data_IF_715088398042
#
_entry.id   IF_715088398042
#
_cell.length_a   1.000
_cell.length_b   1.000
_cell.length_c   1.000
_cell.angle_alpha   90.00
_cell.angle_beta   90.00
_cell.angle_gamma   90.00
#
_symmetry.space_group_name_H-M   'P 1'
#
loop_
_entity.id
_entity.type
_entity.pdbx_description
1 polymer ?
#
# COMPACT_ATOMS: atom_id res chain seq x y z
N UNK A 1 14.54 6.98 24.63
CA UNK A 1 14.55 5.34 24.39
C UNK A 1 14.82 4.81 22.66
N UNK A 2 16.04 3.56 22.48
CA UNK A 2 16.77 3.52 21.25
C UNK A 2 15.82 2.62 20.93
N UNK A 3 14.72 2.72 20.50
CA UNK A 3 13.51 1.37 20.41
C UNK A 3 12.69 1.64 19.04
N UNK A 4 12.29 0.60 17.96
CA UNK A 4 11.36 0.56 16.99
C UNK A 4 10.28 -0.78 17.13
N UNK A 5 9.44 -0.50 16.50
CA UNK A 5 8.67 -1.81 16.74
C UNK A 5 8.68 -2.95 15.47
N UNK A 6 8.49 -4.11 15.57
CA UNK A 6 7.99 -4.91 14.71
C UNK A 6 8.18 -4.97 13.00
N UNK A 7 7.31 -3.93 12.83
CA UNK A 7 6.18 -3.19 11.54
C UNK A 7 7.92 -2.63 10.67
N UNK A 8 7.89 -1.78 11.54
CA UNK A 8 9.00 -0.79 11.00
C UNK A 8 10.45 -1.57 11.05
N UNK A 9 10.99 -2.37 11.75
CA UNK A 9 11.93 -3.63 11.51
C UNK A 9 11.72 -4.17 10.27
N UNK A 10 10.34 -4.57 9.92
CA UNK A 10 10.58 -5.69 9.01
C UNK A 10 10.29 -4.78 7.39
N UNK A 11 10.72 -3.59 7.89
CA UNK A 11 10.99 -2.46 6.58
C UNK A 11 12.38 -2.00 6.26
N UNK A 12 13.03 -2.30 7.26
CA UNK A 12 14.67 -2.27 6.69
C UNK A 12 15.58 -3.13 6.14
N UNK A 13 15.24 -4.72 6.11
CA UNK A 13 15.76 -6.00 5.16
C UNK A 13 16.95 -6.49 6.25
N UNK A 14 17.12 -5.78 7.19
CA UNK A 14 17.84 -6.42 8.14
C UNK A 14 17.26 -7.45 9.57
N UNK A 15 15.75 -7.32 9.72
CA UNK A 15 14.86 -8.07 10.24
C UNK A 15 14.54 -9.23 9.96
N UNK A 16 14.44 -10.47 10.75
CA UNK A 16 14.09 -11.75 10.33
C UNK A 16 13.13 -12.11 10.95
N UNK A 17 11.91 -11.91 9.89
CA UNK A 17 10.30 -12.16 9.98
C UNK A 17 10.54 -13.90 10.72
N UNK A 18 11.39 -14.68 10.84
CA UNK A 18 11.22 -16.05 11.21
C UNK A 18 11.45 -15.75 12.98
N UNK A 19 12.66 -15.31 13.30
CA UNK A 19 13.00 -15.11 14.48
C UNK A 19 12.79 -13.82 15.01
N UNK A 20 11.35 -13.49 14.69
CA UNK A 20 11.53 -11.81 14.84
C UNK A 20 12.82 -10.72 15.51
N UNK A 21 13.59 -11.02 15.16
CA UNK A 21 15.01 -10.38 15.54
C UNK A 21 15.66 -9.63 14.79
N UNK A 22 16.73 -8.68 14.54
CA UNK A 22 17.62 -8.41 13.66
C UNK A 22 18.30 -9.82 13.10
N UNK A 23 18.61 -9.75 12.00
CA UNK A 23 19.26 -11.35 11.22
C UNK A 23 20.75 -10.83 11.57
N UNK A 24 21.57 -12.10 12.25
CA UNK A 24 23.31 -12.15 12.18
C UNK A 24 23.82 -12.13 11.18
N UNK A 25 23.38 -12.75 10.34
CA UNK A 25 24.06 -13.18 9.17
C UNK A 25 24.04 -11.97 7.96
N UNK A 26 23.08 -11.41 7.85
CA UNK A 26 23.00 -9.71 7.35
C UNK A 26 23.44 -9.04 7.60
N UNK A 27 23.68 -8.47 8.77
CA UNK A 27 24.36 -7.70 9.47
C UNK A 27 26.26 -8.15 9.90
N UNK A 28 25.90 -9.00 9.66
CA UNK A 28 27.33 -9.29 9.47
C UNK A 28 28.03 -9.25 8.50
N UNK A 29 27.27 -9.79 6.86
CA UNK A 29 27.69 -9.52 5.65
C UNK A 29 27.94 -8.00 5.27
N UNK A 30 27.07 -7.45 5.63
CA UNK A 30 26.54 -5.58 5.33
C UNK A 30 27.81 -4.90 6.54
N UNK A 31 28.40 -5.80 7.16
CA UNK A 31 29.11 -5.19 8.22
C UNK A 31 28.49 -3.97 9.37
N UNK A 32 27.42 -4.19 9.60
CA UNK A 32 26.57 -3.34 10.52
C UNK A 32 26.57 -3.53 12.01
N UNK A 33 27.09 -3.02 12.78
CA UNK A 33 27.45 -3.47 14.27
C UNK A 33 26.18 -3.49 14.85
N UNK A 34 25.57 -4.28 15.54
CA UNK A 34 24.67 -5.04 16.20
C UNK A 34 23.75 -3.57 17.14
N UNK A 35 24.73 -3.50 17.93
CA UNK A 35 24.75 -2.20 19.18
C UNK A 35 24.06 -1.00 18.36
N UNK A 36 24.24 -0.71 16.97
CA UNK A 36 23.36 0.31 16.86
C UNK A 36 22.53 0.41 16.21
N UNK A 37 21.44 -0.77 16.64
CA UNK A 37 20.27 -0.72 16.08
C UNK A 37 19.34 -1.12 17.58
N UNK A 38 18.51 -0.24 17.32
CA UNK A 38 17.30 -0.40 18.11
C UNK A 38 16.67 -1.47 18.98
N UNK A 39 16.01 -1.68 19.96
CA UNK A 39 15.75 -2.81 20.49
C UNK A 39 14.43 -2.86 19.71
N UNK A 40 13.67 -4.07 19.43
CA UNK A 40 12.60 -4.49 18.47
C UNK A 40 11.49 -4.52 19.97
N UNK A 41 10.48 -3.78 19.77
CA UNK A 41 9.20 -4.11 20.46
C UNK A 41 7.61 -4.47 19.52
N UNK A 42 6.89 -4.73 20.76
CA UNK A 42 5.81 -4.55 20.20
C UNK A 42 5.35 -3.29 19.88
N UNK A 43 4.26 -3.52 18.74
CA UNK A 43 3.40 -1.97 18.05
C UNK A 43 2.61 -1.65 18.46
N UNK A 44 2.20 -1.64 20.07
CA UNK A 44 1.69 -1.20 21.28
C UNK A 44 2.25 -1.51 22.95
N UNK A 45 3.20 -0.62 23.16
CA UNK A 45 4.36 -1.58 24.27
C UNK A 45 4.99 -0.13 24.70
N UNK A 46 5.89 0.25 25.89
CA UNK A 46 6.48 1.66 26.52
C UNK A 46 7.05 2.03 25.59
N UNK A 47 7.43 2.74 24.84
CA UNK A 47 8.47 3.23 23.84
C UNK A 47 8.89 4.50 24.77
N UNK A 48 8.85 4.88 25.89
CA UNK A 48 9.13 6.18 26.65
C UNK A 48 7.97 7.46 26.48
N UNK A 49 8.55 8.19 26.87
CA UNK A 49 7.76 9.97 27.11
C UNK A 49 8.25 10.79 26.43
N UNK A 50 6.99 11.93 26.01
CA UNK A 50 7.53 12.98 25.33
C UNK A 50 8.16 14.10 25.97
N UNK A 51 9.26 14.63 25.56
CA UNK A 51 9.88 15.51 26.86
C UNK A 51 9.53 16.84 27.24
N UNK A 52 9.00 17.65 28.42
CA UNK A 52 8.45 18.61 28.86
C UNK A 52 8.34 19.80 27.16
N UNK A 53 9.82 19.74 27.16
CA UNK A 53 10.45 21.21 26.54
C UNK A 53 9.58 21.48 25.55
N UNK A 54 9.12 20.09 24.55
CA UNK A 54 8.64 20.38 23.17
C UNK A 54 6.82 20.07 22.94
N UNK A 55 6.21 19.22 24.62
CA UNK A 55 4.52 19.40 24.37
C UNK A 55 4.01 19.92 25.55
N UNK A 56 4.86 20.86 26.74
CA UNK A 56 4.27 21.27 27.59
C UNK A 56 4.27 20.33 28.70
N UNK A 57 3.95 19.23 28.48
CA UNK A 57 3.92 18.19 29.57
C UNK A 57 4.45 16.57 29.23
N UNK A 58 4.76 15.66 30.12
CA UNK A 58 4.57 14.30 29.49
C UNK A 58 4.06 13.47 29.36
N UNK A 59 4.38 13.02 28.08
CA UNK A 59 3.35 12.23 27.12
C UNK A 59 3.29 10.71 27.51
N UNK A 60 3.19 9.52 27.77
CA UNK A 60 3.65 8.37 27.11
C UNK A 60 3.69 8.10 25.87
N UNK A 61 4.37 7.19 25.17
CA UNK A 61 4.87 6.94 24.05
C UNK A 61 4.33 5.54 23.96
N UNK A 62 3.49 5.06 23.49
CA UNK A 62 2.71 3.70 23.89
C UNK A 62 2.19 2.97 22.60
N UNK A 63 2.12 3.18 21.72
CA UNK A 63 2.01 2.82 19.95
C UNK A 63 3.45 3.57 18.96
N UNK A 64 4.05 2.42 18.45
CA UNK A 64 4.74 2.81 17.44
C UNK A 64 4.43 1.98 16.31
N UNK A 65 4.09 2.20 14.75
CA UNK A 65 3.56 0.79 13.38
C UNK A 65 4.36 1.80 12.77
N UNK A 66 4.88 1.00 11.77
CA UNK A 66 4.78 1.80 10.05
C UNK A 66 3.46 2.11 9.82
N UNK A 67 3.75 2.96 8.83
CA UNK A 67 2.38 3.94 8.02
C UNK A 67 1.03 3.14 7.14
N UNK A 68 2.08 2.13 6.83
CA UNK A 68 0.86 0.94 5.90
C UNK A 68 0.38 0.20 6.77
N UNK A 69 0.99 -0.54 7.77
CA UNK A 69 0.74 -1.44 9.02
C UNK A 69 -0.31 -0.70 9.49
N UNK A 70 -0.18 0.95 10.17
CA UNK A 70 -0.94 1.61 10.57
C UNK A 70 -2.32 2.15 9.87
N UNK A 71 -2.54 2.09 8.33
CA UNK A 71 -3.79 2.10 8.01
C UNK A 71 -4.79 0.89 7.84
N UNK A 72 -4.11 -0.87 7.67
CA UNK A 72 -4.09 -1.43 7.69
C UNK A 72 -5.23 -1.87 9.44
N UNK A 73 -4.65 -1.10 10.03
CA UNK A 73 -5.08 -1.44 11.39
C UNK A 73 -6.55 -0.38 11.34
N UNK A 74 -5.97 0.70 10.58
CA UNK A 74 -7.31 2.34 10.94
C UNK A 74 -8.74 1.64 10.54
N UNK A 75 -7.90 0.92 9.19
CA UNK A 75 -9.20 0.38 8.49
C UNK A 75 -9.73 -1.14 8.95
N UNK A 76 -9.14 -1.47 10.24
CA UNK A 76 -9.85 -2.54 10.97
C UNK A 76 -9.82 -3.58 10.21
N UNK A 77 -8.11 -4.13 9.48
CA UNK A 77 -7.94 -5.32 8.61
C UNK A 77 -7.69 -5.88 9.65
N UNK A 78 -8.17 -6.87 10.67
CA UNK A 78 -7.92 -7.33 11.79
C UNK A 78 -7.93 -9.18 11.09
N UNK A 79 -8.44 -9.65 10.63
CA UNK A 79 -9.31 -10.94 10.23
C UNK A 79 -8.04 -10.95 8.53
N UNK A 80 -7.55 -12.45 9.34
CA UNK A 80 -7.34 -12.95 7.66
C UNK A 80 -8.16 -13.38 6.66
N UNK A 81 -7.20 -12.52 5.20
CA UNK A 81 -8.14 -12.29 3.79
C UNK A 81 -8.54 -10.90 3.94
N UNK A 82 -8.63 -10.26 4.91
CA UNK A 82 -8.77 -8.39 5.06
C UNK A 82 -7.63 -8.02 3.94
N UNK A 83 -8.75 -7.15 3.43
CA UNK A 83 -7.37 -6.37 2.50
C UNK A 83 -7.42 -4.99 2.20
N UNK A 84 -6.31 -3.93 3.27
CA UNK A 84 -6.45 -2.67 2.33
C UNK A 84 -5.22 -2.45 1.19
N UNK A 85 -5.83 -1.24 0.68
CA UNK A 85 -4.86 -0.57 -0.49
C UNK A 85 -5.21 1.16 -0.38
N UNK A 86 -3.70 1.41 -0.21
CA UNK A 86 -3.42 2.88 -0.40
C UNK A 86 -3.32 3.13 -1.89
N UNK A 87 -4.07 4.00 -2.25
CA UNK A 87 -4.33 4.63 -3.90
C UNK A 87 -3.84 6.48 -4.15
N UNK A 88 -2.69 6.28 -3.45
CA UNK A 88 -1.85 7.32 -3.65
C UNK A 88 -0.80 7.61 -4.87
N UNK A 89 0.17 8.10 -4.67
CA UNK A 89 1.24 8.45 -6.07
C UNK A 89 1.41 7.12 -6.63
N UNK A 90 1.62 6.15 -6.08
CA UNK A 90 1.27 4.88 -6.63
C UNK A 90 0.30 4.08 -5.18
N UNK A 91 0.07 2.73 -5.72
CA UNK A 91 -0.68 1.73 -4.77
C UNK A 91 0.21 0.60 -3.64
N UNK A 92 -0.39 0.97 -2.81
CA UNK A 92 0.28 -0.61 -1.59
C UNK A 92 -0.89 -1.17 -0.92
N UNK A 93 -0.77 -2.27 -1.45
CA UNK A 93 -1.94 -3.40 -1.09
C UNK A 93 -1.67 -4.37 0.28
N UNK A 94 -1.98 -4.58 1.28
CA UNK A 94 -1.48 -4.92 2.71
C UNK A 94 -2.77 -6.42 2.56
N UNK A 95 -2.23 -7.44 2.57
CA UNK A 95 -3.20 -8.76 3.07
C UNK A 95 -2.96 -9.39 4.27
N UNK A 96 -3.90 -8.93 5.00
CA UNK A 96 -3.81 -10.07 6.72
C UNK A 96 -3.55 -11.43 6.19
N UNK A 97 -2.65 -11.92 6.64
CA UNK A 97 -2.67 -13.61 6.27
C UNK A 97 -2.32 -14.05 8.13
N UNK A 98 -2.84 -13.48 8.94
CA UNK A 98 -2.86 -14.05 10.70
C UNK A 98 -1.74 -14.65 10.88
N UNK A 99 -1.49 -15.18 11.92
CA UNK A 99 -0.08 -15.92 12.40
C UNK A 99 0.65 -17.00 11.37
N UNK A 100 0.39 -17.08 10.20
CA UNK A 100 1.06 -17.96 9.60
C UNK A 100 1.73 -16.73 8.36
N UNK A 101 3.03 -17.34 8.76
CA UNK A 101 3.88 -16.33 7.44
C UNK A 101 3.58 -17.05 5.95
N UNK A 102 3.05 -16.91 4.88
CA UNK A 102 2.70 -16.88 3.62
C UNK A 102 3.92 -16.32 2.78
N UNK A 103 4.96 -17.09 1.86
CA UNK A 103 5.78 -16.74 1.32
C UNK A 103 5.29 -17.20 0.17
N UNK A 104 5.20 -15.77 -0.59
CA UNK A 104 4.89 -15.71 -2.54
C UNK A 104 6.03 -16.47 -3.08
N UNK A 105 4.99 -17.08 -4.11
CA UNK A 105 5.48 -18.08 -4.83
C UNK A 105 5.23 -17.33 -6.39
N UNK A 106 4.72 -15.95 -6.04
CA UNK A 106 3.97 -15.18 -7.13
C UNK A 106 4.72 -13.58 -7.03
N UNK A 107 5.45 -13.62 -6.20
CA UNK A 107 6.41 -12.65 -6.05
C UNK A 107 5.82 -11.18 -5.44
N UNK A 108 5.41 -11.80 -4.54
CA UNK A 108 4.97 -10.95 -2.90
C UNK A 108 5.58 -10.65 -1.73
N UNK A 109 5.71 -9.36 -1.41
CA UNK A 109 6.54 -9.72 -0.34
C UNK A 109 5.70 -10.11 1.13
N UNK A 110 6.35 -10.76 2.17
CA UNK A 110 5.77 -10.94 3.30
C UNK A 110 6.62 -10.25 4.21
N UNK A 111 5.58 -10.02 5.10
CA UNK A 111 5.75 -8.65 6.09
C UNK A 111 5.22 -9.31 7.41
N UNK A 112 5.76 -8.41 8.15
CA UNK A 112 4.32 -8.27 9.85
C UNK A 112 3.78 -7.28 9.35
N UNK A 113 2.43 -7.12 9.79
CA UNK A 113 1.28 -6.82 9.75
C UNK A 113 1.29 -5.96 11.12
N UNK A 114 1.34 -6.59 11.98
CA UNK A 114 1.45 -6.18 13.72
C UNK A 114 1.89 -7.10 14.47
N UNK A 115 2.65 -6.39 15.68
CA UNK A 115 3.21 -7.51 16.47
C UNK A 115 2.35 -7.14 17.77
N UNK A 116 1.80 -7.95 18.80
CA UNK A 116 0.91 -7.80 19.92
C UNK A 116 1.56 -8.81 21.29
N UNK A 117 1.77 -8.74 21.92
CA UNK A 117 1.85 -9.41 23.15
C UNK A 117 3.10 -10.86 22.75
N UNK A 118 4.27 -10.49 22.12
CA UNK A 118 5.20 -11.18 21.20
C UNK A 118 4.82 -12.00 20.70
N UNK A 119 3.60 -12.29 19.92
CA UNK A 119 2.74 -12.30 18.66
C UNK A 119 3.10 -11.94 17.72
N UNK A 120 3.51 -12.10 16.49
CA UNK A 120 3.22 -11.69 15.31
C UNK A 120 2.20 -12.08 14.31
N UNK A 121 1.02 -10.86 13.54
CA UNK A 121 0.58 -11.40 12.49
C UNK A 121 1.21 -10.83 11.05
N UNK A 122 1.25 -11.75 10.53
CA UNK A 122 1.60 -11.63 9.16
C UNK A 122 0.92 -10.83 8.38
N UNK A 123 1.52 -10.54 6.66
CA UNK A 123 0.90 -9.80 5.69
C UNK A 123 1.78 -10.43 4.20
N UNK A 124 1.36 -10.24 3.27
CA UNK A 124 2.13 -10.32 2.05
C UNK A 124 1.15 -8.86 1.08
N UNK A 125 2.41 -8.08 1.16
CA UNK A 125 1.96 -7.00 0.31
C UNK A 125 2.79 -7.05 -1.15
N UNK A 126 1.78 -5.61 -1.78
CA UNK A 126 2.28 -5.65 -3.24
C UNK A 126 2.42 -4.59 -3.37
N UNK A 127 2.62 -3.78 -4.49
CA UNK A 127 3.26 -2.02 -4.39
C UNK A 127 2.72 -1.82 -6.33
N UNK A 128 1.92 -1.23 -6.52
CA UNK A 128 1.74 -0.29 -7.61
C UNK A 128 2.60 0.92 -7.66
N UNK A 129 3.71 0.72 -8.62
CA UNK A 129 4.27 2.37 -8.65
C UNK A 129 3.66 3.32 -9.01
N UNK A 130 3.02 3.38 -10.19
CA UNK A 130 2.04 4.39 -10.75
C UNK A 130 0.72 3.97 -10.77
N UNK A 131 0.32 5.13 -9.79
CA UNK A 131 -1.02 5.07 -9.63
C UNK A 131 -1.86 6.54 -10.01
N UNK A 132 -2.02 7.30 -8.99
CA UNK A 132 -2.40 8.69 -8.90
C UNK A 132 -1.45 9.79 -9.62
N UNK A 133 0.08 8.98 -9.83
CA UNK A 133 1.15 9.67 -10.73
C UNK A 133 0.56 9.29 -11.98
N UNK A 134 0.43 8.78 -12.74
CA UNK A 134 -0.18 8.49 -13.54
C UNK A 134 -1.43 9.98 -13.98
N UNK A 135 -2.52 10.22 -13.47
CA UNK A 135 -2.94 11.60 -13.51
C UNK A 135 -2.58 12.64 -12.99
N UNK A 136 -1.57 12.77 -12.23
CA UNK A 136 -0.53 14.12 -12.32
C UNK A 136 0.24 14.35 -13.49
N UNK A 137 1.10 13.17 -14.07
CA UNK A 137 1.81 12.93 -15.50
C UNK A 137 0.67 13.90 -16.57
N UNK A 138 -0.92 13.60 -16.55
CA UNK A 138 -1.80 13.49 -17.64
C UNK A 138 -2.32 15.12 -17.77
N UNK A 139 -2.28 16.00 -16.16
CA UNK A 139 -1.79 17.20 -15.62
C UNK A 139 -0.75 17.93 -16.24
N UNK A 140 0.62 17.28 -15.57
CA UNK A 140 1.55 18.30 -15.28
C UNK A 140 2.29 18.45 -16.97
N UNK A 141 2.76 17.27 -16.95
CA UNK A 141 3.37 17.33 -18.48
C UNK A 141 2.59 17.07 -19.73
N UNK A 142 1.49 16.33 -20.19
CA UNK A 142 0.62 16.22 -20.76
C UNK A 142 -0.46 17.20 -21.24
N UNK A 143 -0.27 18.35 -20.13
CA UNK A 143 -1.47 19.24 -19.94
C UNK A 143 -3.15 18.91 -19.80
N UNK A 144 -3.35 17.36 -20.28
CA UNK A 144 -4.61 17.06 -20.89
C UNK A 144 -6.06 17.61 -20.06
N UNK A 145 -5.64 17.85 -18.55
CA UNK A 145 -6.30 18.31 -17.56
C UNK A 145 -5.98 19.19 -16.79
N UNK A 146 -7.00 20.18 -16.11
CA UNK A 146 -6.21 21.13 -15.18
C UNK A 146 -6.06 20.62 -13.82
N UNK A 147 -6.97 19.95 -13.19
CA UNK A 147 -7.26 19.24 -12.44
C UNK A 147 -7.39 18.06 -12.07
N UNK A 148 -6.86 17.07 -11.08
CA UNK A 148 -7.11 15.63 -10.68
C UNK A 148 -8.48 15.53 -10.63
N UNK A 149 -9.64 16.06 -10.30
CA UNK A 149 -11.27 15.80 -10.10
C UNK A 149 -11.97 16.04 -11.46
N UNK A 150 -11.07 16.75 -12.27
CA UNK A 150 -12.23 16.84 -13.65
C UNK A 150 -11.87 15.06 -14.59
N UNK A 151 -10.93 14.56 -14.39
CA UNK A 151 -10.87 12.69 -14.65
C UNK A 151 -12.37 11.89 -14.32
N UNK A 152 -13.12 12.28 -13.42
CA UNK A 152 -13.90 11.21 -13.01
C UNK A 152 -15.15 11.71 -14.19
N UNK A 153 -15.52 13.92 -14.17
CA UNK A 153 -16.43 13.27 -15.37
C UNK A 153 -15.89 13.43 -17.01
N UNK A 154 -15.03 13.30 -17.43
CA UNK A 154 -13.79 12.66 -18.18
C UNK A 154 -14.64 11.63 -18.57
N UNK A 155 -13.84 10.56 -17.50
CA UNK A 155 -14.11 9.16 -17.51
C UNK A 155 -15.82 8.79 -18.02
N UNK A 156 -17.02 9.15 -17.14
CA UNK A 156 -18.43 9.36 -17.28
C UNK A 156 -18.94 9.44 -18.33
N UNK A 157 -18.07 10.54 -19.31
CA UNK A 157 -18.60 10.85 -20.85
C UNK A 157 -18.52 10.08 -21.64
N UNK A 158 -17.51 8.72 -21.21
CA UNK A 158 -17.18 7.79 -22.25
C UNK A 158 -17.70 6.79 -22.32
N UNK A 159 -18.39 6.05 -23.23
CA UNK A 159 -18.68 4.78 -23.11
C UNK A 159 -18.12 3.36 -22.79
N UNK A 160 -16.63 3.56 -23.65
CA UNK A 160 -15.42 2.55 -23.77
C UNK A 160 -14.60 3.25 -23.35
N UNK A 161 -13.10 2.57 -23.04
CA UNK A 161 -11.87 3.08 -23.58
C UNK A 161 -11.66 3.27 -25.12
N UNK A 162 -12.25 2.98 -26.06
CA UNK A 162 -12.22 2.77 -27.30
C UNK A 162 -11.18 1.69 -27.85
N UNK A 163 -10.52 0.94 -26.81
CA UNK A 163 -9.33 0.26 -27.52
C UNK A 163 -7.94 0.89 -26.89
N UNK A 164 -8.18 1.86 -26.45
CA UNK A 164 -6.70 2.53 -26.02
C UNK A 164 -6.25 1.92 -24.35
N UNK A 165 -5.35 1.57 -24.16
CA UNK A 165 -4.83 1.07 -23.08
C UNK A 165 -3.68 1.83 -22.74
N UNK A 166 -3.63 2.24 -21.57
CA UNK A 166 -1.97 2.04 -21.13
C UNK A 166 -1.17 1.19 -20.13
N UNK A 167 0.20 0.71 -20.14
CA UNK A 167 0.82 0.56 -19.44
C UNK A 167 2.00 1.50 -18.62
N UNK A 168 1.50 2.02 -17.06
CA UNK A 168 1.91 3.07 -16.78
C UNK A 168 3.73 2.87 -16.21
N UNK A 169 4.34 1.99 -16.76
CA UNK A 169 5.97 1.63 -16.09
C UNK A 169 6.76 3.32 -16.37
N UNK A 170 6.68 4.53 -15.83
CA UNK A 170 7.05 5.47 -15.60
C UNK A 170 8.14 5.31 -14.99
N UNK A 171 8.08 3.92 -14.09
CA UNK A 171 9.77 4.47 -13.33
C UNK A 171 10.23 2.51 -13.18
N UNK A 172 9.54 1.89 -14.38
CA UNK A 172 9.35 0.20 -14.03
C UNK A 172 7.94 -0.04 -13.68
N UNK A 173 7.80 -1.31 -14.13
CA UNK A 173 6.79 -2.28 -12.73
C UNK A 173 6.86 -2.88 -11.45
N UNK A 174 6.11 -2.41 -10.98
CA UNK A 174 6.13 -2.62 -9.33
C UNK A 174 5.84 -4.11 -9.07
N UNK A 175 5.07 -4.82 -8.38
CA UNK A 175 4.56 -6.38 -8.02
C UNK A 175 3.25 -6.60 -8.98
N UNK A 176 3.25 -8.13 -9.53
CA UNK A 176 4.14 -8.95 -9.23
C UNK A 176 5.54 -9.06 -9.93
N UNK A 177 5.41 -8.12 -11.27
CA UNK A 177 6.47 -8.16 -12.18
C UNK A 177 8.04 -7.68 -11.98
N UNK A 178 8.20 -6.74 -10.97
CA UNK A 178 9.31 -6.31 -10.24
C UNK A 178 10.51 -6.04 -11.61
N UNK A 179 9.98 -5.54 -12.76
CA UNK A 179 10.45 -5.09 -13.97
C UNK A 179 11.23 -3.34 -13.60
N UNK A 180 12.17 -3.37 -13.24
CA UNK A 180 12.59 -1.66 -13.05
C UNK A 180 13.19 -0.84 -14.85
N UNK A 181 13.25 -2.08 -15.86
CA UNK A 181 13.57 -1.48 -17.50
C UNK A 181 12.39 -1.01 -18.28
N UNK A 182 11.38 -2.23 -17.55
CA UNK A 182 10.05 -1.22 -18.40
C UNK A 182 9.67 -0.15 -18.29
N UNK A 183 9.14 0.09 -19.28
CA UNK A 183 8.83 1.82 -19.26
C UNK A 183 7.20 1.91 -20.19
N UNK A 184 6.69 2.76 -20.15
CA UNK A 184 5.06 3.14 -20.04
C UNK A 184 4.92 2.70 -21.52
N UNK A 185 3.71 2.34 -21.76
CA UNK A 185 3.32 2.01 -23.05
C UNK A 185 2.02 2.27 -23.27
N UNK A 186 1.50 3.49 -23.89
CA UNK A 186 0.27 3.59 -24.95
C UNK A 186 -0.04 2.81 -25.98
N UNK A 187 -1.45 2.19 -25.98
CA UNK A 187 -1.56 1.43 -27.61
C UNK A 187 -2.71 1.33 -27.44
N UNK A 188 -3.21 1.02 -28.99
CA UNK A 188 -4.12 0.82 -29.26
C UNK A 188 -5.00 2.47 -29.66
N UNK A 189 -3.92 3.86 -29.88
CA UNK A 189 -4.23 4.95 -30.82
C UNK A 189 -4.94 4.68 -32.05
N UNK A 190 -6.29 5.64 -32.70
CA UNK A 190 -6.32 5.68 -33.89
C UNK A 190 -6.53 7.32 -34.22
N UNK A 191 -6.60 7.43 -35.31
CA UNK A 191 -7.27 8.99 -35.57
C UNK A 191 -8.26 9.78 -34.90
N UNK A 192 -8.90 8.89 -34.03
CA UNK A 192 -10.41 9.17 -33.18
C UNK A 192 -10.42 9.65 -31.70
N UNK A 193 -8.86 8.79 -31.57
CA UNK A 193 -8.39 8.80 -30.16
C UNK A 193 -8.22 10.38 -29.61
N UNK A 194 -8.70 10.64 -28.38
CA UNK A 194 -8.40 12.15 -28.06
C UNK A 194 -7.68 12.19 -26.78
N UNK A 195 -7.77 13.29 -25.81
CA UNK A 195 -7.47 13.32 -24.41
C UNK A 195 -8.16 12.60 -23.73
N UNK A 196 -9.30 12.18 -23.74
CA UNK A 196 -10.61 11.52 -22.84
C UNK A 196 -10.10 10.16 -23.04
N UNK A 197 -9.84 9.67 -23.84
CA UNK A 197 -9.61 8.34 -24.09
C UNK A 197 -8.22 8.02 -23.53
N UNK A 198 -7.51 9.08 -23.32
CA UNK A 198 -5.95 8.78 -22.84
C UNK A 198 -6.19 8.55 -21.43
N UNK A 199 -6.54 9.92 -20.92
CA UNK A 199 -7.26 10.00 -19.43
C UNK A 199 -8.01 8.70 -19.00
N UNK A 200 -8.96 8.35 -19.64
CA UNK A 200 -9.37 7.00 -19.16
C UNK A 200 -8.65 6.15 -19.31
N UNK A 201 -7.81 5.36 -19.93
CA UNK A 201 -6.55 4.73 -20.12
C UNK A 201 -6.13 4.77 -18.96
N UNK A 202 -5.56 6.02 -18.41
CA UNK A 202 -4.83 6.09 -17.43
C UNK A 202 -5.62 5.66 -15.67
N UNK A 203 -6.72 5.94 -15.85
CA UNK A 203 -7.61 5.64 -14.49
C UNK A 203 -7.78 3.86 -14.62
N UNK A 204 -8.20 3.18 -15.81
CA UNK A 204 -7.77 2.13 -15.84
C UNK A 204 -6.90 0.73 -15.83
N UNK A 205 -5.56 1.71 -15.99
CA UNK A 205 -4.67 1.18 -16.08
C UNK A 205 -4.04 0.73 -14.62
N UNK A 206 -4.74 1.46 -13.55
CA UNK A 206 -4.25 1.25 -12.17
C UNK A 206 -5.51 0.47 -11.52
N UNK A 207 -6.68 -0.03 -12.02
CA UNK A 207 -7.56 -1.20 -11.97
C UNK A 207 -6.75 -2.76 -12.31
N UNK A 208 -6.38 -2.52 -13.94
CA UNK A 208 -5.53 -3.30 -14.14
C UNK A 208 -4.58 -4.43 -13.30
N UNK A 209 -3.70 -2.98 -13.28
CA UNK A 209 -2.25 -3.23 -12.15
C UNK A 209 -3.08 -4.06 -10.92
N UNK A 210 -3.78 -3.62 -10.43
CA UNK A 210 -4.66 -3.81 -9.25
C UNK A 210 -4.85 -5.65 -9.57
N UNK A 211 -5.42 -6.14 -10.42
CA UNK A 211 -6.36 -7.21 -11.09
C UNK A 211 -4.81 -8.54 -10.95
N UNK A 212 -3.97 -7.83 -11.68
CA UNK A 212 -2.65 -8.52 -11.65
C UNK A 212 -1.97 -8.67 -10.37
N UNK A 213 -2.06 -8.01 -9.56
CA UNK A 213 -1.36 -8.24 -7.94
C UNK A 213 -2.50 -9.21 -7.45
N UNK A 214 -3.89 -9.57 -7.39
CA UNK A 214 -4.83 -9.49 -6.85
C UNK A 214 -4.91 -11.07 -7.35
N UNK A 215 -4.72 -11.20 -8.65
CA UNK A 215 -4.30 -13.07 -9.01
C UNK A 215 -3.15 -13.51 -8.61
N UNK A 216 -1.91 -12.73 -8.46
CA UNK A 216 -0.55 -13.13 -7.93
C UNK A 216 -1.19 -13.46 -6.36
N UNK A 217 -2.09 -12.84 -5.60
CA UNK A 217 -2.48 -13.13 -3.82
C UNK A 217 -3.37 -14.36 -3.92
N UNK A 218 -4.42 -14.74 -5.32
CA UNK A 218 -5.49 -15.72 -5.18
C UNK A 218 -4.10 -16.90 -5.50
N UNK A 219 -2.85 -16.88 -6.21
CA UNK A 219 -2.44 -17.97 -6.71
C UNK A 219 -1.74 -18.64 -5.45
N UNK A 220 -1.19 -17.49 -4.18
CA UNK A 220 -0.70 -18.11 -3.10
C UNK A 220 -2.00 -18.50 -2.15
N UNK A 221 -2.74 -18.91 -2.82
CA UNK A 221 -3.99 -19.75 -1.65
C UNK A 221 -5.06 -18.68 -1.10
N UNK A 222 -4.64 -17.20 -1.34
CA UNK A 222 -5.67 -16.00 -0.42
C UNK A 222 -6.97 -15.70 -1.25
N UNK A 223 -7.82 -15.83 -0.93
CA UNK A 223 -9.05 -15.27 -1.39
C UNK A 223 -9.42 -14.25 -0.89
N UNK A 224 -9.44 -13.17 -1.29
CA UNK A 224 -9.63 -11.47 -0.70
C UNK A 224 -11.61 -11.51 -1.11
N UNK A 225 -11.97 -11.11 -0.23
CA UNK A 225 -14.01 -10.97 -0.29
C UNK A 225 -14.14 -9.68 -0.14
N UNK A 226 -13.09 -8.60 0.12
CA UNK A 226 -13.65 -7.40 0.25
C UNK A 226 -12.54 -6.32 -0.06
N UNK A 227 -12.02 -5.58 -0.33
CA UNK A 227 -11.40 -4.72 -0.32
C UNK A 227 -11.52 -3.11 0.49
N UNK A 228 -10.50 -2.69 1.49
CA UNK A 228 -10.74 -1.74 1.98
C UNK A 228 -9.65 -0.79 1.58
N UNK A 229 -10.41 0.53 1.06
CA UNK A 229 -9.30 1.97 0.25
C UNK A 229 -9.41 2.98 0.42
N UNK A 230 -8.45 3.16 0.27
CA UNK A 230 -8.25 5.03 0.78
C UNK A 230 -7.07 5.68 -0.01
N UNK A 231 -7.03 6.92 0.26
CA UNK A 231 -5.94 8.22 -0.69
C UNK A 231 -6.50 8.47 -1.62
N UNK A 232 -5.87 9.39 -2.76
CA UNK A 232 -6.73 10.28 -3.33
C UNK A 232 -7.43 9.97 -4.47
N UNK A 233 -6.76 8.43 -4.88
CA UNK A 233 -7.58 8.09 -6.21
C UNK A 233 -8.94 7.93 -6.06
N UNK A 234 -9.43 7.39 -4.54
CA UNK A 234 -10.88 6.62 -4.21
C UNK A 234 -11.83 7.77 -4.41
N UNK A 235 -11.41 9.15 -4.26
CA UNK A 235 -12.55 9.81 -4.57
C UNK A 235 -13.19 9.97 -5.22
N UNK A 236 -12.48 9.25 -6.97
CA UNK A 236 -12.89 9.55 -7.75
C UNK A 236 -14.24 8.31 -7.98
N UNK A 237 -15.20 8.14 -7.59
CA UNK A 237 -16.50 7.40 -7.86
C UNK A 237 -16.80 6.35 -8.37
N UNK A 238 -16.00 7.07 -9.77
CA UNK A 238 -16.29 5.78 -11.31
C UNK A 238 -14.72 4.69 -11.13
N UNK A 239 -13.85 5.38 -10.60
CA UNK A 239 -12.43 4.29 -10.39
C UNK A 239 -12.55 3.82 -9.31
N UNK A 240 -13.48 4.08 -8.23
CA UNK A 240 -14.09 2.77 -7.03
C UNK A 240 -14.73 1.68 -7.53
N UNK A 241 -15.91 2.05 -8.53
CA UNK A 241 -16.55 1.43 -9.43
C UNK A 241 -16.20 0.59 -10.17
N UNK A 242 -15.41 0.91 -10.69
CA UNK A 242 -14.17 0.35 -11.82
C UNK A 242 -13.56 -0.86 -11.45
N UNK A 243 -12.84 -0.21 -9.75
CA UNK A 243 -11.79 -1.57 -9.48
C UNK A 243 -12.71 -2.51 -9.08
N UNK A 244 -13.50 -2.37 -8.68
CA UNK A 244 -14.80 -3.49 -8.05
C UNK A 244 -15.33 -4.22 -9.04
N UNK A 245 -15.68 -3.68 -10.18
CA UNK A 245 -15.85 -5.08 -11.28
C UNK A 245 -14.89 -5.57 -11.65
N UNK A 246 -13.81 -4.98 -12.05
CA UNK A 246 -12.66 -5.31 -12.72
C UNK A 246 -11.73 -6.50 -11.39
N UNK A 247 -11.82 -6.30 -9.97
CA UNK A 247 -11.56 -7.16 -9.58
C UNK A 247 -12.63 -8.46 -9.27
N UNK A 248 -13.70 -8.19 -9.20
CA UNK A 248 -14.96 -8.80 -8.68
C UNK A 248 -14.88 -9.12 -6.89
N UNK A 249 -15.15 -7.90 -6.44
CA UNK A 249 -14.71 -7.52 -5.22
C UNK A 249 -15.57 -6.79 -4.33
N UNK A 250 -16.09 -6.60 -3.57
CA UNK A 250 -16.55 -5.32 -2.93
C UNK A 250 -15.47 -4.21 -2.04
N UNK A 251 -15.64 -3.22 -2.65
CA UNK A 251 -15.11 -1.84 -2.41
C UNK A 251 -15.46 -1.39 -1.41
N UNK A 252 -15.02 -1.03 -0.24
CA UNK A 252 -15.02 -0.31 0.38
C UNK A 252 -14.13 0.74 1.00
N UNK A 253 -14.61 2.21 0.75
CA UNK A 253 -13.73 3.94 1.11
C UNK A 253 -13.89 3.74 2.46
N UNK A 254 -12.60 4.05 2.88
CA UNK A 254 -12.86 4.62 4.53
C UNK A 254 -13.51 5.80 4.56
N UNK A 255 -14.52 5.86 5.75
CA UNK A 255 -14.67 7.31 5.46
C UNK A 255 -14.16 8.32 6.75
N UNK A 256 -12.88 7.76 7.21
CA UNK A 256 -11.59 8.81 7.73
C UNK A 256 -10.51 8.57 6.81
N UNK A 257 -10.33 9.70 6.03
CA UNK A 257 -8.85 9.90 4.98
C UNK A 257 -7.76 9.34 5.97
N UNK A 258 -7.58 10.07 7.30
CA UNK A 258 -6.57 9.73 8.09
C UNK A 258 -6.22 8.49 8.77
N UNK A 259 -6.27 7.27 7.72
CA UNK A 259 -6.42 5.83 8.26
C UNK A 259 -5.30 5.19 9.11
N UNK A 260 -3.98 5.94 9.03
CA UNK A 260 -2.77 6.18 9.32
C UNK A 260 -2.70 6.15 10.95
N UNK A 261 -3.23 7.54 10.72
CA UNK A 261 -3.29 8.30 12.14
C UNK A 261 -4.01 7.64 13.36
N UNK A 262 -5.00 7.04 12.42
CA UNK A 262 -6.31 6.35 13.74
C UNK A 262 -5.70 4.93 13.76
N UNK A 263 -4.77 3.81 12.67
CA UNK A 263 -4.04 3.15 13.36
C UNK A 263 -3.23 3.02 14.32
N UNK A 264 -2.44 4.50 13.92
CA UNK A 264 -1.52 4.49 14.96
C UNK A 264 -1.82 4.87 16.52
N UNK A 265 -3.16 5.32 16.47
CA UNK A 265 -3.75 5.83 17.43
C UNK A 265 -4.31 4.57 18.24
N UNK A 266 -5.19 3.63 17.58
CA UNK A 266 -5.44 2.55 17.95
C UNK A 266 -4.58 1.76 18.74
N UNK A 267 -2.79 1.72 18.31
CA UNK A 267 -1.91 1.04 19.13
C UNK A 267 -1.68 1.42 19.92
N UNK A 268 -1.42 3.03 20.06
CA UNK A 268 -1.31 3.38 21.76
C UNK A 268 -2.17 3.29 22.58
N UNK A 269 -3.74 3.17 21.94
CA UNK A 269 -4.74 3.28 23.17
C UNK A 269 -4.59 2.12 23.58
N UNK A 270 -3.83 0.71 23.38
CA UNK A 270 -3.91 -0.72 23.95
C UNK A 270 -3.26 -0.87 25.25
N UNK A 271 -2.24 0.25 25.28
CA UNK A 271 -1.88 0.14 26.44
C UNK A 271 -2.21 0.88 27.57
#
# INVERSE_FOLDING_TARGET
THATDATNASRTMLYNINTNQWDKQILKSLKIPSHILPLIKNSSDNFGKTHRSITGKSYPITGVVGDQQAATIGQCCFEKGSVKSTYGTGAFVIMNTGPKKIYSKNRLLTTVCYRLNDKSTYALEGSIFIAGAGVQWARDKMKLIKKASETEKVVKSLKSNSGVYLVPAFVGLGAPYWDSKARGVLSGLTRNTGPKEIIRAIIESTAYQSHDLFEAMKKDGLKPKIIKVDGGMVKNNWFSQFLSDVLNIKVYRSQNEETTALGAAFMAGLQ
#
